data_IF_672753789229
#
_entry.id   IF_672753789229
#
_cell.length_a   1.000
_cell.length_b   1.000
_cell.length_c   1.000
_cell.angle_alpha   90.00
_cell.angle_beta   90.00
_cell.angle_gamma   90.00
#
_symmetry.space_group_name_H-M   'P 1'
#
loop_
_entity.id
_entity.type
_entity.pdbx_description
1 polymer ?
#
# COMPACT_ATOMS: atom_id res chain seq x y z
N UNK A 1 24.66 69.39 -47.74
CA UNK A 1 24.99 68.25 -46.95
C UNK A 1 24.00 67.28 -46.28
N UNK A 2 23.39 66.53 -46.58
CA UNK A 2 22.39 66.23 -46.47
C UNK A 2 22.55 64.33 -45.56
N UNK A 3 22.98 63.99 -43.83
CA UNK A 3 23.36 63.20 -43.14
C UNK A 3 21.78 62.22 -43.06
N UNK A 4 22.26 60.83 -43.88
CA UNK A 4 21.16 59.56 -43.77
C UNK A 4 21.85 59.07 -42.19
N UNK A 5 20.72 58.86 -41.20
CA UNK A 5 20.53 58.15 -40.20
C UNK A 5 20.42 56.63 -40.46
N UNK A 6 21.13 55.65 -41.01
CA UNK A 6 21.08 54.44 -41.33
C UNK A 6 20.29 54.16 -39.35
N UNK A 7 18.91 53.38 -39.75
CA UNK A 7 18.21 52.43 -38.03
C UNK A 7 18.76 51.32 -38.71
N UNK A 8 19.36 50.66 -37.54
CA UNK A 8 19.65 49.19 -37.50
C UNK A 8 18.06 48.70 -36.83
N UNK A 9 17.27 47.74 -37.83
CA UNK A 9 16.67 46.94 -36.89
C UNK A 9 16.78 45.61 -36.49
N UNK A 10 17.21 45.51 -35.34
CA UNK A 10 17.34 44.34 -34.65
C UNK A 10 16.44 42.97 -34.74
N UNK A 11 16.13 42.39 -35.17
CA UNK A 11 15.04 41.74 -34.86
C UNK A 11 15.44 40.46 -33.61
N UNK A 12 14.47 41.15 -33.04
CA UNK A 12 15.06 39.40 -31.55
C UNK A 12 13.90 38.38 -32.28
N UNK A 13 15.39 37.25 -32.34
CA UNK A 13 14.51 36.19 -32.67
C UNK A 13 14.45 35.46 -31.75
N UNK A 14 13.17 35.28 -30.89
CA UNK A 14 12.56 34.68 -29.87
C UNK A 14 13.24 32.90 -30.09
N UNK A 15 13.36 32.62 -29.23
CA UNK A 15 13.52 31.17 -29.20
C UNK A 15 12.44 30.30 -29.23
N UNK A 16 11.52 30.00 -30.28
CA UNK A 16 10.57 28.81 -29.68
C UNK A 16 10.91 27.71 -29.43
N UNK A 17 10.17 27.79 -27.86
CA UNK A 17 10.26 26.79 -27.11
C UNK A 17 9.73 25.59 -28.10
N UNK A 18 10.08 24.95 -27.92
CA UNK A 18 9.97 23.14 -28.73
C UNK A 18 8.97 22.71 -27.22
N UNK A 19 7.87 23.12 -26.89
CA UNK A 19 7.33 22.14 -26.44
C UNK A 19 7.01 20.65 -26.76
N UNK A 20 8.21 19.49 -26.12
CA UNK A 20 7.89 18.18 -26.74
C UNK A 20 6.87 17.78 -25.48
N UNK A 21 6.14 17.73 -26.13
CA UNK A 21 4.92 17.14 -25.77
C UNK A 21 5.88 15.48 -25.17
N UNK A 22 5.23 15.31 -23.92
CA UNK A 22 6.04 14.17 -23.66
C UNK A 22 5.92 13.08 -24.04
N UNK A 23 6.50 12.14 -25.15
CA UNK A 23 6.28 10.87 -25.99
C UNK A 23 5.63 10.23 -25.31
N UNK A 24 4.05 9.52 -25.14
CA UNK A 24 3.36 8.75 -24.42
C UNK A 24 4.33 7.82 -24.81
N UNK A 25 5.06 7.33 -23.70
CA UNK A 25 5.77 6.19 -23.43
C UNK A 25 4.85 4.51 -23.29
N UNK A 26 4.29 4.20 -25.13
CA UNK A 26 2.94 3.17 -24.67
C UNK A 26 3.73 2.06 -23.74
N UNK A 27 2.91 1.97 -23.13
CA UNK A 27 2.82 1.24 -21.96
C UNK A 27 1.78 -0.44 -22.12
N UNK A 28 2.42 -1.53 -22.02
CA UNK A 28 1.46 -2.93 -21.96
C UNK A 28 0.13 -2.83 -21.45
N UNK A 29 -0.51 -1.99 -20.62
CA UNK A 29 -1.47 -1.86 -21.08
C UNK A 29 -2.22 -1.07 -21.81
N UNK A 30 -1.71 0.22 -21.90
CA UNK A 30 -2.29 1.46 -23.11
C UNK A 30 -2.06 0.78 -24.34
N UNK A 31 -1.37 -0.40 -24.43
CA UNK A 31 -1.03 -1.19 -25.70
C UNK A 31 -2.37 -1.97 -26.11
N UNK A 32 -2.74 -2.52 -24.43
CA UNK A 32 -3.97 -3.14 -24.62
C UNK A 32 -4.97 -3.21 -24.82
N UNK A 33 -5.45 -1.59 -24.38
CA UNK A 33 -6.37 -0.84 -24.56
C UNK A 33 -6.86 -0.57 -25.87
N UNK A 34 -5.33 -0.32 -26.74
CA UNK A 34 -5.43 0.28 -27.78
C UNK A 34 -6.18 -0.94 -28.84
N UNK A 35 -5.87 -2.08 -28.14
CA UNK A 35 -5.79 -3.48 -28.86
C UNK A 35 -7.35 -3.75 -29.37
N UNK A 36 -8.32 -3.67 -27.76
CA UNK A 36 -9.23 -4.03 -27.20
C UNK A 36 -10.21 -3.26 -27.75
N UNK A 37 -10.04 -1.80 -28.49
CA UNK A 37 -11.19 -0.87 -28.59
C UNK A 37 -10.98 -1.14 -29.99
N UNK A 38 -10.02 -1.24 -30.69
CA UNK A 38 -9.56 -1.69 -32.28
C UNK A 38 -10.77 -2.81 -32.86
N UNK A 39 -10.61 -4.09 -31.76
CA UNK A 39 -11.17 -5.39 -31.69
C UNK A 39 -12.81 -4.95 -31.68
N UNK A 40 -13.37 -4.38 -30.61
CA UNK A 40 -14.55 -3.62 -30.77
C UNK A 40 -15.40 -2.96 -31.86
N UNK A 41 -14.22 -2.40 -32.39
CA UNK A 41 -14.63 -1.31 -33.56
C UNK A 41 -14.60 -2.34 -34.72
N UNK A 42 -14.25 -3.30 -34.41
CA UNK A 42 -14.35 -4.66 -36.05
C UNK A 42 -15.67 -5.50 -35.82
N UNK A 43 -15.70 -5.65 -34.21
CA UNK A 43 -16.90 -6.63 -33.90
C UNK A 43 -17.73 -5.82 -32.86
N UNK A 44 -18.33 -5.42 -32.87
CA UNK A 44 -19.24 -4.95 -31.68
C UNK A 44 -19.98 -5.80 -30.50
N UNK A 45 -20.43 -7.13 -31.15
CA UNK A 45 -21.23 -7.57 -30.56
C UNK A 45 -20.29 -9.04 -29.73
N UNK A 46 -18.76 -8.48 -29.50
CA UNK A 46 -18.24 -9.96 -28.76
C UNK A 46 -17.89 -9.30 -27.68
N UNK A 47 -18.39 -10.32 -26.91
CA UNK A 47 -18.62 -9.75 -25.42
C UNK A 47 -17.04 -10.06 -24.74
N UNK A 48 -15.78 -10.99 -25.80
CA UNK A 48 -14.75 -10.81 -24.69
C UNK A 48 -13.98 -9.92 -25.49
N UNK A 49 -13.95 -9.04 -26.40
CA UNK A 49 -13.05 -7.85 -26.89
C UNK A 49 -14.13 -6.47 -25.73
N UNK A 50 -14.66 -6.57 -24.82
CA UNK A 50 -14.72 -5.84 -23.97
C UNK A 50 -14.34 -6.56 -22.40
N UNK A 51 -14.13 -7.82 -22.41
CA UNK A 51 -13.47 -8.06 -21.48
C UNK A 51 -11.69 -8.00 -20.98
N UNK A 52 -11.44 -7.91 -22.48
CA UNK A 52 -9.87 -7.37 -22.57
C UNK A 52 -9.80 -5.84 -22.61
N UNK A 53 -11.05 -5.69 -23.03
CA UNK A 53 -10.98 -3.94 -22.33
C UNK A 53 -10.92 -3.51 -20.83
N UNK A 54 -11.98 -4.21 -20.38
CA UNK A 54 -11.78 -4.29 -18.86
C UNK A 54 -10.97 -4.57 -17.92
N UNK A 55 -10.00 -5.55 -18.61
CA UNK A 55 -8.72 -5.73 -18.25
C UNK A 55 -7.41 -5.09 -18.12
N UNK A 56 -7.41 -4.64 -19.63
CA UNK A 56 -6.73 -3.36 -19.77
C UNK A 56 -6.82 -2.53 -19.07
N UNK A 57 -7.90 -1.72 -18.60
CA UNK A 57 -8.35 -0.32 -18.05
C UNK A 57 -7.65 -0.80 -15.91
N UNK A 58 -8.57 -1.80 -15.72
CA UNK A 58 -7.52 -2.67 -14.30
C UNK A 58 -5.90 -2.44 -14.39
N UNK A 59 -5.62 -2.79 -15.66
CA UNK A 59 -4.22 -2.72 -15.26
C UNK A 59 -3.78 -1.22 -15.59
N UNK A 60 -4.22 -0.78 -16.43
CA UNK A 60 -3.69 0.94 -16.43
C UNK A 60 -4.13 1.82 -15.11
N UNK A 61 -4.49 1.72 -14.43
CA UNK A 61 -4.92 2.09 -12.67
C UNK A 61 -3.62 1.23 -12.23
N UNK A 62 -2.88 0.29 -12.16
CA UNK A 62 -1.57 -0.45 -11.63
C UNK A 62 -0.63 0.29 -12.55
N UNK A 63 -0.67 0.88 -13.55
CA UNK A 63 0.57 1.30 -14.11
C UNK A 63 0.09 2.92 -13.97
N UNK A 64 -0.59 3.59 -13.57
CA UNK A 64 -0.49 5.29 -13.19
C UNK A 64 -1.24 5.24 -11.71
N UNK A 65 -1.93 4.76 -10.67
CA UNK A 65 -2.61 5.52 -9.85
C UNK A 65 -3.93 6.29 -10.25
N UNK A 66 -4.71 5.92 -11.58
CA UNK A 66 -5.48 7.43 -11.93
C UNK A 66 -6.91 6.26 -11.74
N UNK A 67 -7.62 6.73 -10.24
CA UNK A 67 -9.16 5.44 -10.70
C UNK A 67 -9.71 5.38 -11.28
N UNK A 68 -9.49 6.61 -12.33
CA UNK A 68 -10.71 7.25 -13.43
C UNK A 68 -10.55 6.04 -14.36
N UNK A 69 -9.87 5.22 -14.18
CA UNK A 69 -9.76 3.85 -15.26
C UNK A 69 -10.52 2.95 -14.70
N UNK A 70 -11.16 2.49 -13.02
CA UNK A 70 -12.36 1.53 -12.49
C UNK A 70 -13.22 2.07 -13.44
N UNK A 71 -14.06 3.67 -13.27
CA UNK A 71 -14.97 3.44 -14.12
C UNK A 71 -14.99 3.30 -15.75
N UNK A 72 -14.43 3.17 -16.26
CA UNK A 72 -14.48 2.93 -17.33
C UNK A 72 -14.10 1.44 -17.84
N UNK A 73 -13.55 0.51 -16.52
CA UNK A 73 -13.51 -0.48 -17.05
C UNK A 73 -14.92 -1.11 -15.85
N UNK A 74 -15.78 -0.71 -15.25
CA UNK A 74 -16.94 -0.88 -15.29
C UNK A 74 -17.69 -0.69 -16.49
N UNK A 75 -17.90 0.23 -17.16
CA UNK A 75 -18.86 0.21 -17.97
C UNK A 75 -18.21 -0.76 -18.97
N UNK A 76 -16.88 -0.85 -20.06
CA UNK A 76 -16.89 -1.91 -20.23
C UNK A 76 -17.00 -3.32 -20.31
N UNK A 77 -17.35 -3.92 -18.70
CA UNK A 77 -17.46 -4.54 -17.60
C UNK A 77 -19.32 -4.96 -18.24
N UNK A 78 -19.94 -3.92 -18.12
CA UNK A 78 -21.22 -4.07 -17.96
C UNK A 78 -21.94 -4.35 -19.80
N UNK A 79 -20.91 -3.83 -20.53
CA UNK A 79 -21.34 -3.93 -21.72
C UNK A 79 -20.98 -5.49 -22.17
N UNK A 80 -20.28 -6.45 -21.59
CA UNK A 80 -19.72 -7.78 -21.79
C UNK A 80 -20.84 -8.72 -20.98
N UNK A 81 -21.25 -7.89 -19.76
CA UNK A 81 -22.20 -8.51 -19.82
C UNK A 81 -23.54 -8.76 -19.69
N UNK A 82 -24.13 -7.43 -20.38
CA UNK A 82 -25.36 -7.71 -21.51
C UNK A 82 -25.20 -8.31 -22.14
N UNK A 83 -24.41 -8.49 -22.55
CA UNK A 83 -24.27 -9.44 -24.03
C UNK A 83 -24.36 -11.15 -23.64
N UNK A 84 -23.91 -11.42 -22.73
CA UNK A 84 -23.13 -12.70 -21.99
C UNK A 84 -23.83 -12.46 -20.33
N UNK A 85 -24.47 -12.59 -19.78
CA UNK A 85 -24.70 -12.76 -18.01
C UNK A 85 -23.74 -13.94 -17.13
N UNK A 86 -23.54 -14.62 -18.04
CA UNK A 86 -23.17 -15.95 -17.19
C UNK A 86 -21.44 -16.08 -17.47
N UNK A 87 -20.82 -15.07 -18.41
CA UNK A 87 -19.51 -14.77 -18.95
C UNK A 87 -18.63 -15.00 -17.51
N UNK A 88 -17.88 -15.38 -17.75
CA UNK A 88 -17.02 -16.11 -16.17
C UNK A 88 -16.17 -15.29 -16.30
N UNK A 89 -14.91 -14.97 -17.16
CA UNK A 89 -14.02 -14.03 -17.48
C UNK A 89 -14.28 -12.80 -17.05
N UNK A 90 -15.78 -12.51 -17.69
CA UNK A 90 -16.44 -10.69 -16.96
C UNK A 90 -16.23 -10.70 -15.31
N UNK A 91 -17.20 -11.91 -14.93
CA UNK A 91 -17.12 -12.20 -13.85
C UNK A 91 -15.70 -12.09 -12.53
N UNK A 92 -14.78 -12.48 -12.99
CA UNK A 92 -13.45 -12.50 -12.47
C UNK A 92 -13.20 -11.17 -12.65
N UNK A 93 -13.30 -10.51 -13.77
CA UNK A 93 -12.73 -9.33 -14.17
C UNK A 93 -13.57 -8.24 -12.60
N UNK A 94 -15.31 -8.21 -12.95
CA UNK A 94 -15.93 -7.66 -11.95
C UNK A 94 -15.40 -7.95 -10.39
N UNK A 95 -14.76 -9.02 -9.83
CA UNK A 95 -14.25 -9.50 -8.63
C UNK A 95 -12.56 -8.04 -8.98
N UNK A 96 -12.02 -7.81 -9.63
CA UNK A 96 -11.11 -7.28 -9.45
C UNK A 96 -11.43 -5.76 -9.28
N UNK A 97 -12.43 -5.39 -9.86
CA UNK A 97 -13.06 -4.14 -9.80
C UNK A 97 -13.22 -4.01 -8.41
N UNK A 98 -14.18 -5.05 -7.62
CA UNK A 98 -14.55 -4.72 -6.30
C UNK A 98 -13.24 -4.89 -5.15
N UNK A 99 -12.08 -5.63 -5.90
CA UNK A 99 -11.08 -5.52 -4.92
C UNK A 99 -9.95 -4.48 -4.70
N UNK A 100 -10.20 -3.81 -5.88
CA UNK A 100 -9.35 -2.27 -6.51
C UNK A 100 -10.75 -1.36 -5.59
N UNK A 101 -12.18 -1.45 -5.58
CA UNK A 101 -12.55 -0.23 -4.82
C UNK A 101 -13.01 -0.80 -3.37
N UNK A 102 -12.05 -1.53 -2.87
CA UNK A 102 -11.84 -2.21 -1.49
C UNK A 102 -13.48 -2.46 -0.68
N UNK A 103 -14.11 -2.90 -1.70
CA UNK A 103 -15.28 -3.84 -1.25
C UNK A 103 -14.98 -5.12 -1.12
N UNK A 104 -14.24 -5.29 -0.61
CA UNK A 104 -13.68 -6.92 0.39
C UNK A 104 -14.76 -8.21 0.03
N UNK A 105 -15.66 -7.58 1.14
CA UNK A 105 -16.89 -8.71 1.00
C UNK A 105 -17.46 -9.32 0.14
N UNK A 106 -17.85 -8.01 -0.76
CA UNK A 106 -18.93 -8.72 -2.27
C UNK A 106 -17.92 -9.55 -3.04
N UNK A 107 -16.16 -8.98 -2.98
CA UNK A 107 -15.15 -9.87 -3.78
C UNK A 107 -14.94 -10.88 -3.30
N UNK A 108 -15.18 -10.82 -2.16
CA UNK A 108 -15.03 -12.61 -1.55
C UNK A 108 -16.01 -13.53 -1.88
N UNK A 109 -17.37 -13.15 -1.65
CA UNK A 109 -18.69 -13.21 -1.86
C UNK A 109 -18.63 -13.99 -2.87
N UNK A 110 -18.47 -13.31 -4.27
CA UNK A 110 -18.29 -13.23 -5.63
C UNK A 110 -17.32 -14.39 -5.92
N UNK A 111 -15.68 -13.85 -5.71
CA UNK A 111 -15.16 -14.91 -5.94
C UNK A 111 -15.06 -16.55 -5.61
N UNK A 112 -15.98 -16.60 -3.88
CA UNK A 112 -15.89 -17.82 -3.45
C UNK A 112 -17.48 -18.51 -4.85
N UNK A 113 -18.36 -17.72 -5.01
CA UNK A 113 -19.48 -18.41 -6.28
C UNK A 113 -18.45 -18.90 -7.51
N UNK A 114 -17.38 -18.42 -7.85
CA UNK A 114 -16.89 -18.66 -9.07
C UNK A 114 -16.35 -19.84 -8.74
N UNK A 115 -15.59 -19.78 -7.92
CA UNK A 115 -14.95 -20.94 -7.03
C UNK A 115 -15.51 -22.14 -6.82
N UNK A 116 -16.81 -22.44 -6.60
CA UNK A 116 -17.46 -23.40 -6.33
C UNK A 116 -18.14 -23.19 -7.97
N UNK A 117 -18.00 -23.04 -9.12
CA UNK A 117 -18.01 -22.99 -10.20
C UNK A 117 -17.08 -23.67 -11.46
N UNK A 118 -16.05 -23.33 -10.61
CA UNK A 118 -14.56 -23.58 -11.49
C UNK A 118 -13.92 -23.62 -10.20
N UNK A 119 -13.77 -25.46 -9.80
CA UNK A 119 -12.51 -25.06 -8.44
C UNK A 119 -11.57 -25.66 -8.52
N UNK A 120 -10.91 -25.80 -10.01
CA UNK A 120 -9.68 -25.73 -10.25
C UNK A 120 -8.53 -24.30 -11.12
N UNK A 121 -9.75 -23.42 -11.01
CA UNK A 121 -9.37 -22.08 -11.66
C UNK A 121 -8.22 -21.31 -10.78
N UNK A 122 -6.65 -21.38 -11.06
CA UNK A 122 -5.77 -21.12 -10.19
C UNK A 122 -6.19 -19.20 -10.23
N UNK A 123 -6.57 -18.83 -10.67
CA UNK A 123 -6.64 -17.44 -10.84
C UNK A 123 -7.79 -16.57 -10.07
N UNK A 124 -9.05 -17.80 -9.32
CA UNK A 124 -10.03 -16.96 -8.72
C UNK A 124 -9.53 -17.54 -7.18
N UNK A 125 -8.91 -18.52 -7.46
CA UNK A 125 -8.09 -18.95 -5.65
C UNK A 125 -7.14 -17.65 -4.95
N UNK A 126 -6.53 -17.26 -6.32
CA UNK A 126 -5.71 -15.88 -6.65
C UNK A 126 -6.89 -14.65 -5.80
N UNK A 127 -8.14 -14.21 -6.05
CA UNK A 127 -8.88 -13.16 -5.70
C UNK A 127 -9.55 -13.90 -4.43
N UNK A 128 -10.03 -14.83 -4.18
CA UNK A 128 -9.92 -15.32 -2.78
C UNK A 128 -8.98 -14.57 -1.91
N UNK A 129 -7.36 -15.52 -1.99
CA UNK A 129 -6.66 -15.29 -1.45
C UNK A 129 -6.89 -13.60 -1.23
N UNK A 130 -6.77 -12.79 -2.07
CA UNK A 130 -6.71 -11.42 -1.85
C UNK A 130 -8.07 -10.84 -0.83
N UNK A 131 -9.07 -11.27 -1.40
CA UNK A 131 -10.11 -10.73 -0.65
C UNK A 131 -9.95 -11.35 1.12
N UNK A 132 -9.45 -12.41 1.24
CA UNK A 132 -9.64 -12.71 2.95
C UNK A 132 -7.89 -12.02 3.61
N UNK A 133 -6.98 -11.61 2.76
CA UNK A 133 -6.04 -10.85 2.96
C UNK A 133 -6.60 -9.42 3.58
N UNK A 134 -7.29 -8.75 3.05
CA UNK A 134 -7.93 -7.56 3.44
C UNK A 134 -8.75 -7.55 4.25
N UNK A 135 -9.95 -8.61 4.59
CA UNK A 135 -10.19 -9.09 5.20
C UNK A 135 -10.10 -9.38 7.01
N UNK A 136 -8.74 -10.06 7.05
CA UNK A 136 -7.81 -10.40 7.98
C UNK A 136 -7.94 -11.74 8.00
N UNK A 137 -8.55 -12.32 7.43
CA UNK A 137 -9.22 -13.93 7.52
C UNK A 137 -7.68 -14.77 6.51
N UNK A 138 -6.57 -14.92 7.43
CA UNK A 138 -5.43 -14.93 7.21
C UNK A 138 -5.26 -16.80 6.90
N UNK A 139 -6.01 -17.52 7.34
CA UNK A 139 -6.10 -18.65 7.74
C UNK A 139 -6.28 -19.27 6.04
N UNK A 140 -7.64 -18.43 5.66
CA UNK A 140 -8.32 -18.81 4.60
C UNK A 140 -7.57 -18.41 3.19
N UNK A 141 -6.87 -16.93 3.85
CA UNK A 141 -5.64 -16.54 2.40
C UNK A 141 -4.52 -17.78 2.40
N UNK A 142 -4.11 -18.33 3.06
CA UNK A 142 -3.24 -18.97 3.35
C UNK A 142 -3.11 -20.33 2.59
N UNK A 143 -4.56 -21.15 3.00
CA UNK A 143 -5.38 -22.62 2.70
C UNK A 143 -5.28 -22.53 0.47
N UNK A 144 -5.70 -20.89 0.31
CA UNK A 144 -6.19 -20.50 -1.01
C UNK A 144 -4.65 -20.81 -1.73
N UNK A 145 -3.57 -19.80 -1.06
CA UNK A 145 -2.34 -19.42 -1.70
C UNK A 145 -1.56 -20.76 -1.54
N UNK A 146 -1.82 -21.55 -0.84
CA UNK A 146 -0.48 -23.05 -0.52
C UNK A 146 -1.44 -23.81 -1.96
N UNK A 147 -2.88 -23.98 -1.79
CA UNK A 147 -3.64 -24.51 -3.01
C UNK A 147 -3.10 -24.35 -4.58
N UNK A 148 -2.88 -22.76 -4.86
CA UNK A 148 -2.58 -22.24 -6.22
C UNK A 148 -0.93 -23.28 -6.43
N UNK A 149 -0.30 -23.30 -5.39
CA UNK A 149 1.03 -23.41 -5.39
C UNK A 149 1.43 -25.25 -5.94
N UNK A 150 0.57 -26.09 -5.03
CA UNK A 150 0.19 -27.35 -5.09
C UNK A 150 -0.30 -27.71 -6.58
N UNK A 151 -1.39 -26.86 -7.30
CA UNK A 151 -1.73 -26.78 -8.62
C UNK A 151 -0.84 -27.00 -9.51
N UNK A 152 -0.18 -25.89 -9.24
CA UNK A 152 0.95 -25.22 -10.38
C UNK A 152 2.20 -24.81 -9.55
N UNK A 153 2.88 -25.71 -9.22
CA UNK A 153 4.31 -25.04 -9.01
C UNK A 153 5.18 -24.37 -9.55
N UNK A 154 5.18 -22.91 -8.83
CA UNK A 154 6.06 -22.05 -9.33
C UNK A 154 4.86 -21.24 -10.06
N UNK A 155 3.69 -21.09 -10.24
CA UNK A 155 3.15 -19.97 -10.58
C UNK A 155 3.10 -18.49 -10.10
N UNK A 156 3.41 -17.37 -10.68
CA UNK A 156 3.95 -16.35 -10.36
C UNK A 156 2.36 -15.88 -9.19
N UNK A 157 1.11 -15.80 -9.69
CA UNK A 157 0.18 -15.46 -8.37
C UNK A 157 0.12 -15.99 -7.53
N UNK A 158 0.14 -17.64 -7.45
CA UNK A 158 0.69 -18.18 -6.11
C UNK A 158 1.52 -17.65 -5.49
N UNK A 159 3.02 -17.37 -6.06
CA UNK A 159 4.18 -17.20 -5.09
C UNK A 159 3.85 -15.54 -4.44
N UNK A 160 3.46 -14.60 -5.32
CA UNK A 160 3.40 -12.98 -4.96
C UNK A 160 2.60 -12.75 -3.29
N UNK A 161 1.35 -14.22 -3.64
CA UNK A 161 0.49 -14.37 -2.13
C UNK A 161 1.29 -15.09 -1.20
N UNK A 162 1.45 -15.85 -1.36
CA UNK A 162 2.64 -16.93 -0.37
C UNK A 162 3.83 -15.76 0.12
N UNK A 163 4.15 -15.06 -0.96
CA UNK A 163 5.69 -13.75 -0.47
C UNK A 163 5.14 -12.80 0.56
N UNK A 164 3.89 -12.53 0.38
CA UNK A 164 2.77 -11.38 1.01
C UNK A 164 2.58 -11.97 2.55
N UNK A 165 1.89 -13.14 2.62
CA UNK A 165 1.69 -13.90 3.51
C UNK A 165 2.95 -14.20 4.72
N UNK A 166 3.67 -15.00 3.79
CA UNK A 166 5.03 -14.83 4.50
C UNK A 166 5.80 -13.15 5.23
N UNK A 167 5.88 -12.59 4.65
CA UNK A 167 6.18 -11.12 4.93
C UNK A 167 5.15 -10.95 5.97
N UNK A 168 3.63 -10.66 5.93
CA UNK A 168 3.00 -10.39 7.04
C UNK A 168 3.16 -11.05 8.39
N UNK A 169 3.32 -12.16 8.62
CA UNK A 169 3.89 -13.57 9.45
C UNK A 169 5.38 -13.59 9.69
N UNK A 170 6.34 -12.51 9.37
CA UNK A 170 7.80 -12.12 9.96
C UNK A 170 8.81 -13.25 9.10
N UNK A 171 8.22 -14.42 7.98
CA UNK A 171 9.33 -14.59 7.51
C UNK A 171 9.95 -13.98 6.25
N UNK A 172 10.68 -13.62 6.55
CA UNK A 172 11.11 -12.06 5.65
C UNK A 172 12.24 -13.06 4.69
N UNK A 173 12.62 -14.12 5.01
CA UNK A 173 13.90 -14.69 3.88
C UNK A 173 12.98 -15.64 3.37
N UNK A 174 11.90 -16.09 3.67
CA UNK A 174 10.80 -17.18 2.60
C UNK A 174 10.05 -16.07 1.90
N UNK A 175 9.93 -14.88 2.23
CA UNK A 175 9.22 -13.94 1.49
C UNK A 175 10.21 -13.61 0.03
N UNK A 176 11.35 -13.40 0.76
CA UNK A 176 12.37 -13.01 -0.11
C UNK A 176 12.54 -14.16 -1.53
N UNK A 177 12.39 -15.38 -1.21
CA UNK A 177 12.49 -16.62 -2.04
C UNK A 177 11.68 -16.47 -2.77
N UNK A 178 10.16 -16.77 -2.46
CA UNK A 178 8.86 -16.35 -3.12
C UNK A 178 9.33 -15.20 -4.24
N UNK A 179 9.64 -14.08 -3.92
CA UNK A 179 9.70 -12.83 -4.73
C UNK A 179 10.51 -12.79 -5.47
N UNK A 180 11.96 -13.19 -5.37
CA UNK A 180 12.42 -13.95 -6.44
C UNK A 180 12.38 -15.12 -7.52
N UNK A 181 11.80 -16.07 -6.80
CA UNK A 181 11.28 -17.24 -7.84
C UNK A 181 10.44 -16.54 -8.93
N UNK A 182 9.07 -15.73 -8.35
CA UNK A 182 7.81 -14.65 -9.00
C UNK A 182 8.69 -13.91 -9.84
N UNK A 183 9.78 -12.95 -10.01
CA UNK A 183 10.68 -12.21 -10.36
C UNK A 183 11.18 -12.73 -11.77
N UNK A 184 12.06 -14.07 -11.57
CA UNK A 184 12.54 -15.02 -12.33
C UNK A 184 11.65 -15.90 -13.66
N UNK A 185 9.93 -16.07 -12.74
CA UNK A 185 9.38 -16.65 -13.89
C UNK A 185 8.46 -15.88 -14.61
N UNK A 186 8.32 -14.29 -14.33
CA UNK A 186 7.89 -13.57 -14.77
C UNK A 186 8.55 -13.00 -15.98
N UNK A 187 7.86 -12.59 -17.20
CA UNK A 187 8.16 -12.87 -18.73
C UNK A 187 8.77 -11.11 -18.40
N UNK A 188 9.80 -10.92 -19.25
CA UNK A 188 10.54 -9.49 -19.33
C UNK A 188 9.76 -8.50 -20.02
N UNK A 189 9.16 -8.93 -21.29
CA UNK A 189 7.39 -8.08 -21.33
C UNK A 189 6.17 -7.54 -20.37
N UNK A 190 6.51 -7.50 -19.64
CA UNK A 190 5.12 -7.62 -18.22
C UNK A 190 6.13 -6.54 -17.57
N UNK A 191 6.79 -5.52 -17.92
CA UNK A 191 7.86 -4.38 -16.69
C UNK A 191 7.01 -4.10 -15.96
N UNK A 192 5.30 -3.65 -15.67
CA UNK A 192 5.05 -3.20 -14.54
C UNK A 192 5.20 -4.62 -13.92
N UNK A 193 4.71 -5.54 -13.46
CA UNK A 193 4.30 -6.50 -12.99
C UNK A 193 6.35 -7.32 -12.27
N UNK A 194 7.44 -6.70 -13.41
CA UNK A 194 8.57 -6.81 -12.62
C UNK A 194 9.33 -5.73 -11.54
N UNK A 195 9.04 -4.75 -12.42
CA UNK A 195 8.70 -3.14 -11.23
C UNK A 195 8.15 -3.27 -10.05
N UNK A 196 6.74 -3.79 -10.08
CA UNK A 196 5.87 -4.05 -8.35
C UNK A 196 6.74 -5.15 -8.21
N UNK A 197 7.33 -6.35 -8.39
CA UNK A 197 7.95 -7.16 -7.32
C UNK A 197 9.31 -6.82 -7.15
N UNK A 198 10.12 -6.14 -7.77
CA UNK A 198 11.33 -5.29 -7.80
C UNK A 198 11.27 -4.78 -6.33
N UNK A 199 9.82 -3.59 -5.92
CA UNK A 199 9.69 -2.67 -5.22
C UNK A 199 9.01 -3.64 -3.81
N UNK A 200 7.94 -4.33 -3.98
CA UNK A 200 8.25 -5.35 -2.49
C UNK A 200 9.31 -6.14 -2.15
N UNK A 201 9.95 -6.13 -3.01
CA UNK A 201 11.53 -6.80 -2.04
C UNK A 201 12.37 -5.47 -2.01
N UNK A 202 12.04 -4.54 -2.18
CA UNK A 202 13.27 -3.38 -2.04
C UNK A 202 12.09 -3.14 -0.33
N UNK A 203 10.91 -2.83 -0.67
CA UNK A 203 10.55 -2.66 0.49
C UNK A 203 10.56 -3.64 1.76
N UNK A 204 10.76 -5.07 1.56
CA UNK A 204 11.04 -5.76 2.88
C UNK A 204 12.70 -5.76 3.30
N UNK A 205 13.35 -4.88 2.09
CA UNK A 205 15.09 -4.79 2.50
C UNK A 205 14.97 -4.23 3.31
N UNK A 206 14.59 -2.71 3.12
CA UNK A 206 13.84 -1.21 3.86
C UNK A 206 13.95 -1.63 4.96
N UNK A 207 12.62 -2.71 5.53
CA UNK A 207 12.18 -2.92 6.81
C UNK A 207 13.01 -3.44 7.56
N UNK A 208 13.97 -4.24 6.78
CA UNK A 208 15.60 -5.25 7.44
C UNK A 208 16.20 -4.40 8.26
N UNK A 209 15.88 -2.99 7.31
CA UNK A 209 17.40 -2.17 7.70
C UNK A 209 18.62 -1.54 6.20
N UNK A 210 18.10 -2.81 5.62
CA UNK A 210 19.53 -3.06 4.36
C UNK A 210 18.79 -2.01 3.20
N UNK A 211 19.02 -0.55 3.45
CA UNK A 211 18.94 0.75 3.18
C UNK A 211 19.65 0.49 1.27
N UNK A 212 20.65 0.33 1.82
CA UNK A 212 21.86 0.00 0.50
C UNK A 212 20.85 -0.65 -0.80
N UNK A 213 20.66 -1.96 -0.40
CA UNK A 213 19.74 -3.15 -0.58
C UNK A 213 18.15 -2.61 -1.77
N UNK A 214 17.58 -2.20 -0.71
CA UNK A 214 16.59 -1.11 -1.03
C UNK A 214 16.62 -0.34 -2.11
N UNK A 215 17.46 0.85 -2.04
CA UNK A 215 17.79 1.58 -3.28
C UNK A 215 18.04 0.96 -4.61
N UNK A 216 18.89 -0.13 -4.39
CA UNK A 216 19.64 -0.69 -6.02
C UNK A 216 18.30 -1.35 -6.47
N UNK A 217 17.13 -1.95 -5.90
CA UNK A 217 15.91 -2.59 -6.04
C UNK A 217 14.82 -1.66 -6.27
N UNK A 218 14.72 -0.88 -5.55
CA UNK A 218 13.86 0.54 -6.43
C UNK A 218 14.49 1.02 -7.69
N UNK A 219 15.42 1.20 -7.75
CA UNK A 219 16.09 1.85 -9.18
C UNK A 219 16.12 0.64 -10.27
N UNK A 220 16.41 -0.01 -9.80
CA UNK A 220 16.27 -1.40 -11.07
C UNK A 220 14.38 -1.62 -11.22
N UNK A 221 13.19 -1.42 -10.27
CA UNK A 221 12.23 -1.07 -10.78
C UNK A 221 11.80 0.14 -11.54
N UNK A 222 12.59 1.43 -11.50
CA UNK A 222 12.42 1.78 -12.44
C UNK A 222 13.02 2.35 -13.56
N UNK A 223 13.78 1.61 -13.31
CA UNK A 223 14.75 1.07 -15.21
C UNK A 223 13.36 0.25 -16.24
N UNK A 224 12.52 -0.98 -15.02
CA UNK A 224 12.17 -1.92 -15.74
C UNK A 224 10.52 -0.71 -16.24
N UNK A 225 10.12 -0.05 -15.07
CA UNK A 225 9.45 0.60 -15.78
C UNK A 225 9.17 2.57 -14.89
N UNK A 226 9.25 2.95 -16.11
CA UNK A 226 9.84 4.51 -15.73
C UNK A 226 8.79 5.40 -15.21
N UNK A 227 8.95 5.77 -14.25
CA UNK A 227 7.49 7.03 -13.68
C UNK A 227 6.60 5.88 -12.83
N UNK A 228 6.87 4.50 -12.26
CA UNK A 228 6.24 3.52 -11.67
C UNK A 228 6.15 4.37 -10.54
N UNK A 229 4.62 4.78 -9.78
CA UNK A 229 4.35 5.19 -8.55
C UNK A 229 4.44 4.36 -7.52
N UNK A 230 3.88 3.47 -7.45
CA UNK A 230 4.92 2.44 -6.34
C UNK A 230 6.21 2.68 -6.05
N UNK A 231 7.07 2.66 -6.78
CA UNK A 231 8.71 2.49 -7.03
C UNK A 231 8.96 4.09 -6.29
N UNK A 232 8.61 4.90 -6.77
CA UNK A 232 8.74 6.73 -6.70
C UNK A 232 8.15 6.40 -5.28
N UNK A 233 7.29 6.24 -4.61
CA UNK A 233 6.81 6.38 -3.23
C UNK A 233 7.52 5.52 -2.58
N UNK A 234 7.59 4.41 -2.67
CA UNK A 234 8.71 3.63 -2.01
C UNK A 234 10.30 4.45 -1.79
N UNK A 235 10.55 4.65 -2.72
CA UNK A 235 12.00 5.46 -2.62
C UNK A 235 11.87 6.85 -1.93
N UNK A 236 11.00 7.83 -2.12
CA UNK A 236 10.88 9.07 -1.11
C UNK A 236 10.41 8.56 -0.06
N UNK A 237 10.06 7.69 0.66
CA UNK A 237 10.31 6.68 1.91
C UNK A 237 11.60 6.45 2.28
N UNK A 238 12.21 5.68 1.27
CA UNK A 238 13.35 5.29 1.64
C UNK A 238 14.26 6.46 1.73
N UNK A 239 14.08 7.78 1.00
CA UNK A 239 14.80 8.93 1.42
C UNK A 239 14.69 9.45 2.37
N UNK A 240 13.37 9.74 3.15
CA UNK A 240 13.30 10.49 4.13
C UNK A 240 13.60 9.30 5.63
N UNK A 241 13.72 7.89 5.31
CA UNK A 241 14.44 7.63 6.55
C UNK A 241 16.28 7.94 5.84
N UNK A 242 16.46 8.18 5.58
CA UNK A 242 17.95 8.51 5.19
C UNK A 242 17.81 10.14 5.70
N UNK A 243 17.22 10.48 6.22
CA UNK A 243 17.40 12.15 6.57
C UNK A 243 17.20 12.79 4.93
N UNK A 244 16.81 11.85 3.51
CA UNK A 244 17.05 13.09 2.52
C UNK A 244 15.68 14.05 1.79
N UNK A 245 15.30 14.58 3.19
CA UNK A 245 14.02 15.11 2.43
C UNK A 245 13.64 15.68 1.44
N UNK A 246 14.57 16.83 1.25
CA UNK A 246 14.72 17.57 -0.12
C UNK A 246 14.40 17.02 -1.42
N UNK A 247 15.13 15.87 -1.13
CA UNK A 247 14.81 14.54 -2.64
C UNK A 247 13.34 14.21 -2.80
N UNK A 248 13.07 13.51 -1.20
CA UNK A 248 11.74 12.64 -1.52
C UNK A 248 10.75 13.87 -1.69
N UNK A 249 10.87 15.34 -1.04
CA UNK A 249 9.86 15.94 -1.99
C UNK A 249 9.70 16.19 -3.01
N UNK A 250 11.29 16.48 -3.90
CA UNK A 250 11.32 16.14 -5.58
C UNK A 250 10.43 15.16 -6.51
N UNK A 251 10.62 14.03 -5.83
CA UNK A 251 10.09 12.49 -5.92
C UNK A 251 8.10 13.21 -6.31
N UNK A 252 8.06 13.04 -4.63
CA UNK A 252 6.94 12.74 -4.47
C UNK A 252 5.86 14.46 -5.28
N UNK A 253 6.76 15.62 -5.57
CA UNK A 253 5.86 16.31 -6.25
C UNK A 253 6.32 16.07 -7.52
N UNK A 254 6.72 15.58 -8.06
CA UNK A 254 7.13 14.51 -9.54
C UNK A 254 5.68 13.57 -9.88
N UNK A 255 5.77 12.92 -8.81
CA UNK A 255 4.85 11.84 -8.90
C UNK A 255 3.40 12.20 -9.07
N UNK A 256 2.50 13.12 -7.92
CA UNK A 256 1.25 13.97 -7.53
C UNK A 256 1.14 15.22 -8.67
N UNK A 257 2.01 15.41 -9.78
CA UNK A 257 1.54 16.22 -11.14
C UNK A 257 0.55 15.42 -12.09
N UNK A 258 1.03 14.04 -12.20
CA UNK A 258 0.14 13.38 -13.20
C UNK A 258 -1.14 12.59 -11.98
N UNK A 259 -0.91 11.87 -11.28
CA UNK A 259 -2.11 11.28 -10.70
C UNK A 259 -1.97 11.20 -9.64
N UNK A 260 -2.16 11.96 -8.17
CA UNK A 260 -1.94 12.28 -7.32
C UNK A 260 -3.82 10.89 -6.59
N UNK A 261 -3.01 10.79 -5.50
CA UNK A 261 -3.90 10.06 -4.83
C UNK A 261 -3.98 10.61 -3.45
N UNK A 262 -4.78 10.43 -2.50
CA UNK A 262 -5.00 11.02 -0.89
C UNK A 262 -3.62 10.78 -0.24
N UNK A 263 -3.11 9.12 0.01
CA UNK A 263 -1.93 8.97 0.48
C UNK A 263 -0.69 9.40 0.31
N UNK A 264 -0.60 9.58 -1.35
CA UNK A 264 0.74 10.17 -2.12
C UNK A 264 0.86 12.13 -1.71
N UNK A 265 -0.48 12.66 -1.34
CA UNK A 265 -0.95 13.87 -0.82
C UNK A 265 -0.41 13.94 0.26
N UNK A 266 -0.77 13.16 1.22
CA UNK A 266 -0.44 12.76 2.90
C UNK A 266 0.82 12.68 2.74
N UNK A 267 1.71 12.10 2.26
CA UNK A 267 3.30 11.70 1.92
C UNK A 267 4.29 13.38 1.61
N UNK A 268 3.69 13.94 0.54
CA UNK A 268 3.68 15.05 0.11
C UNK A 268 4.00 15.59 1.44
N UNK A 269 3.29 16.27 2.23
CA UNK A 269 2.79 17.16 3.23
C UNK A 269 4.00 16.67 4.53
N UNK A 270 3.93 14.91 4.49
CA UNK A 270 5.30 14.25 5.60
C UNK A 270 6.79 15.34 4.99
N UNK A 271 6.86 14.84 3.67
CA UNK A 271 8.06 14.84 3.01
C UNK A 271 8.58 16.75 3.27
N UNK A 272 7.46 17.47 3.39
CA UNK A 272 7.70 19.07 3.23
C UNK A 272 7.97 19.50 4.70
N UNK A 273 7.18 18.71 5.58
CA UNK A 273 7.69 19.43 6.87
C UNK A 273 8.85 18.63 7.48
N UNK A 274 9.76 17.69 6.77
CA UNK A 274 10.61 17.04 7.39
C UNK A 274 12.00 18.09 6.26
N UNK A 275 11.44 18.51 5.28
CA UNK A 275 12.84 19.51 4.53
C UNK A 275 12.43 20.65 5.02
N UNK A 276 11.64 20.97 6.35
CA UNK A 276 11.93 22.83 6.83
C UNK A 276 10.50 23.68 6.50
N UNK A 277 9.81 22.65 4.78
CA UNK A 277 9.08 24.02 4.24
C UNK A 277 7.60 24.15 4.60
N UNK A 278 7.66 24.41 6.23
CA UNK A 278 6.30 24.61 7.18
C UNK A 278 5.38 25.11 6.18
N UNK A 279 5.16 26.33 5.84
CA UNK A 279 4.05 27.02 4.97
C UNK A 279 3.62 26.04 3.45
N UNK A 280 4.30 24.96 3.04
CA UNK A 280 3.77 24.23 1.76
C UNK A 280 3.49 22.84 2.35
N UNK A 281 3.83 22.66 3.60
CA UNK A 281 3.09 21.65 4.12
C UNK A 281 2.24 21.87 5.15
N UNK A 282 1.83 22.72 5.61
CA UNK A 282 0.43 23.08 5.85
C UNK A 282 -0.41 23.55 5.13
N UNK A 283 -0.29 24.02 4.14
CA UNK A 283 -1.10 23.78 2.91
C UNK A 283 -1.44 22.89 2.37
N UNK A 284 -0.36 21.69 2.18
CA UNK A 284 -0.66 20.42 1.63
C UNK A 284 -1.30 19.47 2.61
N UNK A 285 -1.06 19.26 3.89
CA UNK A 285 -2.15 19.05 4.90
C UNK A 285 -3.30 19.45 4.86
N UNK A 286 -3.62 20.50 4.64
CA UNK A 286 -4.92 21.24 4.63
C UNK A 286 -5.94 21.02 3.14
N UNK A 287 -5.02 20.60 2.56
CA UNK A 287 -5.81 20.24 1.10
C UNK A 287 -5.98 18.80 1.13
N UNK A 288 -5.30 17.77 1.92
CA UNK A 288 -5.40 16.13 1.91
C UNK A 288 -6.38 16.42 3.05
N UNK A 289 -6.57 17.30 3.98
CA UNK A 289 -7.84 17.00 5.01
C UNK A 289 -9.18 17.32 4.09
N UNK A 290 -9.40 18.68 3.49
CA UNK A 290 -10.75 18.67 2.60
C UNK A 290 -10.62 17.51 1.58
N UNK A 291 -10.02 17.12 1.17
CA UNK A 291 -10.08 15.97 0.08
C UNK A 291 -10.12 14.48 1.02
N UNK A 292 -9.66 14.05 1.92
CA UNK A 292 -10.35 13.25 2.56
C UNK A 292 -11.13 12.87 3.21
N UNK A 293 -11.64 13.96 3.65
CA UNK A 293 -13.15 14.12 4.87
C UNK A 293 -14.42 14.36 3.92
N UNK A 294 -14.20 14.47 2.35
CA UNK A 294 -15.17 14.72 1.16
C UNK A 294 -15.39 13.12 1.38
N UNK A 295 -14.90 12.46 1.41
CA UNK A 295 -14.94 10.66 1.06
C UNK A 295 -14.37 9.89 2.06
N UNK A 296 -15.64 10.42 3.16
CA UNK A 296 -15.05 9.81 5.06
C UNK A 296 -16.39 8.55 4.07
N UNK A 297 -15.79 7.19 5.08
CA UNK A 297 -17.19 6.49 4.78
C UNK A 297 -17.55 5.76 3.25
N UNK A 298 -16.86 6.32 2.29
CA UNK A 298 -16.84 5.65 0.87
C UNK A 298 -16.07 4.81 0.74
N UNK A 299 -16.05 3.85 -0.42
CA UNK A 299 -15.14 2.42 -0.17
C UNK A 299 -14.04 2.93 -0.65
N UNK A 300 -13.86 3.64 -1.64
CA UNK A 300 -12.38 3.89 -1.86
C UNK A 300 -12.11 5.34 -1.02
N UNK A 301 -12.09 5.06 -0.07
CA UNK A 301 -11.75 6.49 1.07
C UNK A 301 -9.89 6.23 1.54
N UNK A 302 -9.23 7.40 2.43
CA UNK A 302 -8.28 7.16 3.02
C UNK A 302 -8.84 7.34 4.41
N UNK A 303 -9.60 6.85 5.27
CA UNK A 303 -9.72 7.25 6.33
C UNK A 303 -8.99 6.56 7.85
N UNK A 304 -7.88 5.81 6.74
CA UNK A 304 -6.72 5.07 7.89
C UNK A 304 -5.76 6.26 7.87
N UNK A 305 -5.53 6.97 6.80
CA UNK A 305 -4.83 7.82 6.67
C UNK A 305 -5.61 9.43 7.53
N UNK A 306 -6.31 9.68 7.35
CA UNK A 306 -7.00 10.66 8.31
C UNK A 306 -6.82 10.55 9.41
N UNK A 307 -7.11 9.14 10.02
CA UNK A 307 -7.17 8.79 11.47
C UNK A 307 -5.64 9.15 12.08
N UNK A 308 -5.02 8.90 11.04
CA UNK A 308 -3.22 9.14 11.82
C UNK A 308 -2.58 10.40 11.23
N UNK A 309 -3.14 11.18 10.71
CA UNK A 309 -3.64 12.60 10.17
C UNK A 309 -3.60 13.05 11.90
N UNK A 310 -5.35 13.15 12.22
CA UNK A 310 -5.83 13.86 13.32
C UNK A 310 -5.12 13.35 14.58
N UNK A 311 -4.48 12.15 14.67
CA UNK A 311 -3.71 11.87 16.01
C UNK A 311 -2.36 12.57 16.05
N UNK A 312 -1.32 12.44 14.81
CA UNK A 312 -0.31 12.94 14.66
C UNK A 312 -0.01 14.45 14.44
N UNK A 313 -0.65 14.82 13.66
CA UNK A 313 -0.60 16.26 13.36
C UNK A 313 -1.91 17.43 13.50
N UNK A 314 -2.88 16.98 12.96
CA UNK A 314 -4.21 17.94 13.38
C UNK A 314 -4.42 17.83 15.01
N UNK A 315 -4.50 17.19 15.93
CA UNK A 315 -4.49 17.19 17.38
C UNK A 315 -5.89 17.28 17.11
N UNK A 316 -6.33 16.08 16.90
CA UNK A 316 -8.04 16.15 17.01
C UNK A 316 -8.30 14.68 17.24
N UNK A 317 -8.04 13.90 18.25
CA UNK A 317 -8.26 12.72 18.97
C UNK A 317 -9.31 12.18 18.68
N UNK A 318 -10.87 13.42 18.81
CA UNK A 318 -12.14 12.63 18.99
C UNK A 318 -12.31 12.48 17.41
N UNK A 319 -11.88 13.54 16.83
CA UNK A 319 -12.62 13.24 15.19
C UNK A 319 -11.49 12.04 14.64
N UNK A 320 -10.21 11.47 15.07
CA UNK A 320 -9.83 10.42 14.28
C UNK A 320 -10.74 9.12 15.42
N UNK A 321 -11.45 9.13 16.23
CA UNK A 321 -11.65 8.17 16.76
C UNK A 321 -13.30 7.99 16.23
N UNK A 322 -13.89 9.08 15.95
CA UNK A 322 -15.30 8.73 15.27
C UNK A 322 -15.02 8.14 13.92
N UNK A 323 -13.93 8.71 13.33
CA UNK A 323 -13.91 8.03 11.57
C UNK A 323 -13.43 6.66 11.88
N UNK A 324 -12.16 6.56 12.97
CA UNK A 324 -12.13 5.20 12.82
C UNK A 324 -12.86 3.84 13.40
N UNK A 325 -13.82 4.78 14.54
CA UNK A 325 -15.42 3.60 14.90
C UNK A 325 -15.77 3.45 13.49
N UNK A 326 -16.06 4.17 12.54
CA UNK A 326 -16.74 4.29 11.47
C UNK A 326 -16.36 2.93 10.22
N UNK A 327 -15.29 3.19 10.31
CA UNK A 327 -14.24 2.39 9.33
C UNK A 327 -14.19 1.09 9.99
N UNK A 328 -14.01 0.97 11.12
CA UNK A 328 -14.25 -0.83 12.08
C UNK A 328 -15.67 -1.07 12.04
N UNK A 329 -16.76 -0.34 11.43
CA UNK A 329 -18.30 -0.82 11.30
C UNK A 329 -18.07 -1.72 9.93
N UNK A 330 -17.32 -1.27 9.34
CA UNK A 330 -17.43 -1.47 7.67
C UNK A 330 -16.07 -2.97 7.62
N UNK A 331 -14.83 -2.67 7.90
CA UNK A 331 -13.79 -3.79 8.44
C UNK A 331 -13.70 -4.26 9.14
N UNK A 332 -12.62 -5.35 9.32
CA UNK A 332 -12.09 -5.28 10.54
C UNK A 332 -10.32 -6.40 10.40
N UNK A 333 -9.68 -5.90 9.28
CA UNK A 333 -8.47 -6.34 8.89
C UNK A 333 -7.70 -5.66 9.64
N UNK A 334 -6.74 -6.04 10.50
CA UNK A 334 -5.56 -5.76 11.22
C UNK A 334 -4.98 -4.29 11.38
N UNK A 335 -5.19 -3.37 9.79
CA UNK A 335 -4.74 -1.82 9.99
C UNK A 335 -5.86 -1.21 10.52
N UNK A 336 -6.95 -1.65 9.97
CA UNK A 336 -8.46 -0.84 10.81
C UNK A 336 -8.68 -0.86 12.26
N UNK A 337 -8.18 -2.80 12.84
CA UNK A 337 -8.44 -2.78 13.57
C UNK A 337 -7.20 -1.62 14.87
N UNK A 338 -6.09 -1.88 14.39
CA UNK A 338 -4.80 -0.97 14.71
C UNK A 338 -5.27 0.41 14.93
N UNK A 339 -5.38 1.18 13.91
CA UNK A 339 -5.77 2.17 14.32
C UNK A 339 -6.95 2.78 14.72
N UNK A 340 -8.08 1.95 14.44
CA UNK A 340 -8.89 2.26 15.95
C UNK A 340 -8.57 2.39 17.46
N UNK A 341 -7.68 1.19 17.16
CA UNK A 341 -6.49 1.22 19.01
C UNK A 341 -6.42 2.18 19.68
N UNK A 342 -5.30 2.62 18.20
CA UNK A 342 -4.68 3.67 18.75
C UNK A 342 -5.42 5.05 19.04
N UNK A 343 -6.12 5.64 18.34
CA UNK A 343 -7.36 6.21 18.48
C UNK A 343 -8.45 6.29 19.63
N UNK A 344 -8.22 4.87 20.12
CA UNK A 344 -8.95 5.06 21.28
C UNK A 344 -7.94 5.02 22.61
N UNK A 345 -6.86 4.87 22.45
CA UNK A 345 -5.60 5.31 22.99
C UNK A 345 -5.30 6.98 23.68
N UNK A 346 -5.42 7.33 22.26
CA UNK A 346 -5.61 8.56 22.36
C UNK A 346 -6.58 9.40 22.91
N UNK A 347 -7.93 8.88 23.27
CA UNK A 347 -8.82 9.61 23.89
C UNK A 347 -9.10 9.40 25.34
N UNK A 348 -8.41 8.30 25.85
CA UNK A 348 -7.71 7.78 26.60
C UNK A 348 -8.96 6.53 27.08
N UNK A 349 -9.21 5.74 26.40
CA UNK A 349 -10.23 4.53 26.26
C UNK A 349 -9.41 3.46 26.57
N UNK A 350 -8.16 3.49 27.44
CA UNK A 350 -7.36 2.37 27.57
C UNK A 350 -7.82 1.01 27.70
N UNK A 351 -9.17 0.32 27.75
CA UNK A 351 -9.25 -0.58 28.30
C UNK A 351 -9.96 -1.63 26.82
N UNK A 352 -10.41 -0.78 26.30
CA UNK A 352 -11.10 -0.76 25.11
C UNK A 352 -10.15 -0.66 23.59
N UNK A 353 -8.55 -0.01 23.82
CA UNK A 353 -7.67 -0.35 22.93
C UNK A 353 -7.36 -1.15 23.10
N UNK A 354 -7.10 -1.71 24.39
CA UNK A 354 -6.24 -3.35 24.49
C UNK A 354 -7.23 -3.93 23.95
N UNK A 355 -8.11 -4.16 23.97
CA UNK A 355 -9.10 -5.32 23.94
C UNK A 355 -8.82 -4.88 21.89
N UNK A 356 -8.58 -3.90 21.58
CA UNK A 356 -8.78 -4.34 20.02
C UNK A 356 -7.21 -4.37 19.74
N UNK A 357 -6.10 -3.97 20.11
CA UNK A 357 -4.84 -4.10 19.94
C UNK A 357 -4.99 -5.91 19.81
N UNK A 358 -5.46 -6.38 21.12
CA UNK A 358 -4.99 -7.37 21.27
C UNK A 358 -5.62 -8.67 20.34
N UNK A 359 -6.77 -7.96 19.39
CA UNK A 359 -7.24 -8.54 18.63
C UNK A 359 -5.94 -9.06 16.95
N UNK A 360 -5.29 -7.49 16.78
CA UNK A 360 -4.52 -7.36 15.84
C UNK A 360 -3.34 -8.43 16.44
N UNK A 361 -2.72 -8.55 17.38
CA UNK A 361 -1.40 -9.27 18.11
C UNK A 361 -2.41 -10.76 18.03
N UNK A 362 -3.58 -10.96 17.81
CA UNK A 362 -3.85 -12.50 18.10
C UNK A 362 -3.30 -13.08 16.87
N UNK A 363 -3.63 -11.98 15.38
CA UNK A 363 -4.00 -12.74 14.32
C UNK A 363 -2.16 -12.86 13.81
N UNK A 364 -1.08 -12.73 14.94
CA UNK A 364 0.19 -13.03 14.73
C UNK A 364 0.99 -12.29 13.76
N UNK A 365 0.38 -11.23 12.81
CA UNK A 365 0.97 -10.47 12.14
C UNK A 365 2.06 -9.95 12.75
N UNK A 366 2.79 -9.49 11.90
CA UNK A 366 4.70 -9.13 12.79
C UNK A 366 4.92 -7.90 11.64
N UNK A 367 3.95 -6.69 12.63
CA UNK A 367 4.63 -5.25 11.72
C UNK A 367 4.78 -4.28 13.70
N UNK A 368 6.03 -3.59 13.22
CA UNK A 368 6.72 -2.81 14.25
C UNK A 368 5.62 -2.11 14.77
N UNK A 369 4.84 -1.13 13.95
CA UNK A 369 3.57 -0.16 14.36
C UNK A 369 2.80 -0.90 15.41
N UNK A 370 2.32 -2.29 14.84
CA UNK A 370 1.30 -2.84 16.33
C UNK A 370 1.66 -2.62 17.31
N UNK A 371 2.95 -3.13 17.51
CA UNK A 371 3.87 -4.04 18.57
C UNK A 371 4.32 -2.29 19.25
N UNK A 372 4.22 -1.64 18.49
CA UNK A 372 4.80 0.21 19.33
C UNK A 372 3.59 0.66 20.03
N UNK A 373 2.18 0.64 19.36
CA UNK A 373 0.89 0.98 19.86
C UNK A 373 0.19 -0.17 21.02
N UNK A 374 0.50 -1.46 20.87
CA UNK A 374 0.34 -2.20 21.81
C UNK A 374 1.48 -1.93 23.52
N UNK A 375 2.60 -1.32 22.71
CA UNK A 375 3.87 -1.32 24.07
C UNK A 375 3.39 0.57 24.91
N UNK A 376 2.62 1.06 24.17
CA UNK A 376 2.18 2.95 24.43
C UNK A 376 1.40 2.21 24.94
N UNK A 377 0.09 1.51 24.81
CA UNK A 377 -1.29 1.27 25.09
C UNK A 377 -1.03 0.87 26.49
N UNK A 378 0.09 -0.17 27.05
CA UNK A 378 0.21 -1.38 27.70
C UNK A 378 1.17 -0.22 29.09
N UNK A 379 2.00 0.75 28.73
CA UNK A 379 2.73 1.85 29.67
C UNK A 379 1.26 2.65 30.03
N UNK A 380 0.80 3.19 28.71
CA UNK A 380 -0.74 4.13 29.89
C UNK A 380 -1.74 3.22 30.72
N UNK A 381 -1.75 2.08 30.85
CA UNK A 381 -2.42 1.28 31.99
C UNK A 381 -1.61 0.67 32.86
N UNK A 382 -0.08 1.54 33.08
CA UNK A 382 0.97 1.05 34.06
C UNK A 382 1.79 -0.39 34.01
N UNK A 383 0.93 -1.11 32.97
CA UNK A 383 1.86 -2.66 32.58
C UNK A 383 3.38 -2.48 32.18
N UNK A 384 4.35 -1.91 32.88
CA UNK A 384 5.56 -1.85 32.60
C UNK A 384 6.12 -3.64 31.77
N UNK A 385 5.64 -4.25 32.48
CA UNK A 385 6.50 -5.92 31.64
C UNK A 385 5.77 -6.23 30.10
N UNK A 386 4.38 -5.98 30.19
CA UNK A 386 4.00 -5.48 28.79
C UNK A 386 4.72 -4.48 28.11
N UNK A 387 4.31 -3.23 27.98
CA UNK A 387 5.08 -2.40 27.60
C UNK A 387 6.90 -2.23 27.08
N UNK A 388 7.75 -3.20 28.12
CA UNK A 388 8.46 -3.28 27.98
C UNK A 388 8.90 -4.30 26.94
N UNK A 389 7.98 -5.86 26.64
CA UNK A 389 8.09 -6.49 26.05
C UNK A 389 8.06 -6.12 24.50
N UNK A 390 6.27 -5.68 24.59
CA UNK A 390 5.95 -4.91 23.18
C UNK A 390 6.80 -3.57 22.47
N UNK A 391 7.07 -2.96 23.39
CA UNK A 391 8.38 -2.27 22.56
C UNK A 391 9.81 -2.35 22.13
N UNK A 392 9.84 -3.58 22.78
CA UNK A 392 11.14 -4.10 22.56
C UNK A 392 11.05 -4.74 21.31
N UNK A 393 9.99 -5.67 21.01
CA UNK A 393 9.16 -6.46 19.60
C UNK A 393 9.45 -5.46 18.52
N UNK A 394 8.85 -4.34 18.74
CA UNK A 394 8.76 -3.23 17.29
C UNK A 394 10.33 -2.97 17.27
N UNK A 395 11.32 -2.41 17.91
CA UNK A 395 12.61 -2.49 17.58
C UNK A 395 13.14 -3.14 16.92
N UNK A 396 12.79 -5.06 17.20
CA UNK A 396 13.49 -5.94 16.64
C UNK A 396 12.56 -6.29 15.04
N UNK A 397 11.56 -6.02 15.35
CA UNK A 397 11.09 -5.75 13.49
C UNK A 397 11.69 -4.43 12.87
N UNK A 398 11.45 -3.27 13.13
CA UNK A 398 12.24 -2.51 12.47
C UNK A 398 12.69 -1.49 13.40
N UNK A 399 14.00 -1.55 13.50
CA UNK A 399 15.17 -0.75 14.40
C UNK A 399 15.74 0.56 13.56
N UNK A 400 15.02 0.98 12.38
CA UNK A 400 15.47 2.07 11.24
C UNK A 400 14.35 3.08 10.83
N UNK A 401 12.83 2.65 11.81
CA UNK A 401 11.81 3.39 11.09
C UNK A 401 11.60 4.58 12.07
N UNK A 402 10.34 5.61 11.75
CA UNK A 402 10.30 6.71 12.55
C UNK A 402 9.46 6.53 14.10
N UNK A 403 9.16 5.19 13.50
CA UNK A 403 8.67 4.40 15.24
C UNK A 403 9.53 3.88 16.00
N UNK A 404 10.38 3.22 15.47
CA UNK A 404 11.39 2.83 16.58
C UNK A 404 12.12 4.36 17.15
N UNK A 405 11.93 5.13 16.74
CA UNK A 405 12.64 6.29 17.74
C UNK A 405 11.82 6.70 18.74
N UNK A 406 9.97 6.72 18.52
CA UNK A 406 9.44 6.93 19.58
C UNK A 406 9.32 5.53 20.54
N UNK A 407 9.66 4.44 20.00
CA UNK A 407 9.77 3.05 20.88
C UNK A 407 10.88 3.21 21.79
N UNK A 408 11.99 3.76 21.34
CA UNK A 408 13.20 3.90 22.33
C UNK A 408 12.82 5.26 23.11
N UNK A 409 12.10 6.41 22.96
CA UNK A 409 11.55 6.74 24.17
C UNK A 409 10.42 7.13 24.91
N UNK A 410 9.64 5.85 25.22
CA UNK A 410 8.39 5.69 25.34
C UNK A 410 9.37 4.47 26.43
N UNK A 411 10.11 3.35 25.84
CA UNK A 411 11.32 2.82 26.78
C UNK A 411 11.55 3.81 27.45
N UNK A 412 12.01 4.34 27.48
CA UNK A 412 13.15 5.09 28.71
C UNK A 412 12.02 6.07 29.71
N UNK A 413 11.32 6.41 29.33
CA UNK A 413 9.58 6.57 30.11
C UNK A 413 9.63 5.71 31.43
N UNK A 414 9.98 4.12 30.81
CA UNK A 414 9.06 3.70 31.56
C UNK A 414 9.79 3.73 33.30
N UNK A 415 8.60 3.55 34.45
CA UNK A 415 9.29 3.61 35.66
C UNK A 415 10.91 2.38 35.66
N UNK A 416 11.65 2.17 36.82
CA UNK A 416 12.46 1.42 36.71
C UNK A 416 11.82 -0.08 37.29
N UNK A 417 12.49 -1.40 36.70
CA UNK A 417 11.97 -2.46 37.23
C UNK A 417 11.70 -2.40 38.96
N UNK A 418 10.85 -3.02 39.43
CA UNK A 418 10.72 -3.26 41.16
C UNK A 418 11.39 -4.49 41.25
N UNK A 419 12.23 -5.01 42.29
CA UNK A 419 13.08 -6.57 42.69
C UNK A 419 11.79 -7.40 42.15
N UNK A 420 10.55 -7.24 42.30
CA UNK A 420 8.99 -8.65 41.79
C UNK A 420 9.80 -8.84 40.53
N UNK A 421 9.26 -7.74 39.83
CA UNK A 421 9.82 -8.06 38.44
C UNK A 421 10.58 -8.51 37.62
N UNK A 422 11.60 -8.28 38.35
CA UNK A 422 13.12 -8.79 38.03
C UNK A 422 13.19 -10.31 37.90
N UNK A 423 12.76 -10.94 39.46
CA UNK A 423 12.47 -11.94 39.17
C UNK A 423 11.65 -12.77 38.59
N UNK A 424 10.57 -12.41 38.03
CA UNK A 424 9.93 -13.05 37.39
C UNK A 424 10.32 -12.93 35.90
N UNK A 425 11.17 -11.90 35.45
CA UNK A 425 12.04 -11.96 33.93
C UNK A 425 12.63 -13.06 34.30
N UNK A 426 13.58 -13.77 35.01
CA UNK A 426 14.49 -14.49 34.97
C UNK A 426 13.72 -15.84 34.78
N UNK A 427 12.90 -15.87 35.63
CA UNK A 427 12.13 -17.37 35.41
C UNK A 427 11.55 -17.63 34.00
N UNK A 428 10.75 -16.38 33.29
CA UNK A 428 10.45 -16.96 31.76
C UNK A 428 11.93 -17.26 31.33
N UNK A 429 12.95 -16.00 31.28
CA UNK A 429 13.77 -16.68 30.53
C UNK A 429 14.22 -18.18 30.30
N UNK A 430 14.54 -18.66 31.89
CA UNK A 430 14.93 -19.90 32.70
C UNK A 430 14.05 -20.69 31.88
N UNK A 431 12.69 -20.81 31.82
CA UNK A 431 12.03 -21.65 31.15
C UNK A 431 12.04 -22.31 29.68
N UNK A 432 12.19 -20.76 28.82
CA UNK A 432 12.66 -20.96 27.49
C UNK A 432 13.96 -21.86 27.47
N UNK A 433 15.00 -21.63 28.01
CA UNK A 433 16.21 -21.83 28.03
C UNK A 433 16.24 -23.36 27.99
N UNK A 434 15.51 -23.81 28.74
CA UNK A 434 15.00 -25.08 29.03
C UNK A 434 14.08 -26.04 28.05
N UNK A 435 13.40 -24.91 27.49
CA UNK A 435 12.16 -26.06 26.20
C UNK A 435 13.35 -25.90 24.88
N UNK A 436 14.69 -25.34 24.48
CA UNK A 436 15.64 -25.74 23.61
C UNK A 436 16.38 -26.49 23.84
#
# INVERSE_FOLDING_TARGET
>A
MKSFHLAILLALLAPAAYSQSPLRVSTPALQAVTWAEAAIKENPDRSQSYNDLTLAYIRRVRETSDASYYEQAQAALQKSLQMSPENFEARKAEVMILLGGKEFTKALELATALNKKTPDDVMVYGLVADADIELGDYNDAERAAQWMLDMRPGNVPGLLRGARLRRLFGDAEGAMDFYNQAYQQTPPTQTEDLAWILTQMADLQGSLGNLDGSEKLLRSALDKFPNYYVAVESLARLQLAEKKAVEAVQLLRERNSNFPTLESEYGLAQALEKAGQSAEADAAYSAFERAARARIGAPENADDVLVHYYLDRGKNPGEALRIARLEAARRSDVATLDALAWALCANGQYREAQAQIGKVLATGVQEAAFFFHAGAIAARMSDRVAAAHFLSESLQLNSTSEIAGEAREELQKLPPASAASQALNSDVKSIRAAER
#
